data_IF_764997509369
#
_entry.id   IF_764997509369
#
_cell.length_a   1.000
_cell.length_b   1.000
_cell.length_c   1.000
_cell.angle_alpha   90.00
_cell.angle_beta   90.00
_cell.angle_gamma   90.00
#
_symmetry.space_group_name_H-M   'P 1'
#
loop_
_entity.id
_entity.type
_entity.pdbx_description
1 polymer ?
#
# COMPACT_ATOMS: atom_id res chain seq x y z
N UNK A 1 -5.51 -24.96 -26.23
CA UNK A 1 -4.09 -23.72 -26.55
C UNK A 1 -5.16 -22.50 -26.56
N UNK A 2 -5.25 -21.92 -25.24
CA UNK A 2 -6.42 -20.76 -25.94
C UNK A 2 -5.31 -19.34 -26.03
N UNK A 3 -5.30 -18.77 -27.06
CA UNK A 3 -4.49 -17.85 -28.03
C UNK A 3 -4.51 -16.53 -27.04
N UNK A 4 -3.51 -16.23 -26.32
CA UNK A 4 -3.14 -14.73 -25.33
C UNK A 4 -3.32 -14.04 -26.44
N UNK A 5 -4.35 -13.01 -26.34
CA UNK A 5 -4.85 -12.13 -27.17
C UNK A 5 -3.18 -11.49 -26.76
N UNK A 6 -2.59 -11.25 -27.71
CA UNK A 6 -1.54 -9.93 -27.22
C UNK A 6 -2.74 -9.24 -27.07
N UNK A 7 -3.21 -7.86 -25.98
CA UNK A 7 -3.55 -6.57 -25.75
C UNK A 7 -2.38 -5.76 -26.29
N UNK A 8 -2.71 -5.42 -27.61
CA UNK A 8 -2.41 -4.02 -27.97
C UNK A 8 -2.44 -2.87 -27.07
N UNK A 9 -1.71 -2.10 -26.39
CA UNK A 9 -1.89 -1.21 -25.62
C UNK A 9 -1.77 0.18 -26.09
N UNK A 10 -2.84 0.59 -26.74
CA UNK A 10 -2.84 1.69 -27.29
C UNK A 10 -2.73 2.77 -25.99
N UNK A 11 -1.33 3.79 -25.61
CA UNK A 11 -1.20 4.47 -25.00
C UNK A 11 -1.42 5.46 -24.87
N UNK A 12 -1.92 6.30 -25.94
CA UNK A 12 -2.83 7.63 -26.18
C UNK A 12 -4.16 7.43 -26.02
N UNK A 13 -4.49 6.52 -26.37
CA UNK A 13 -6.55 6.25 -26.47
C UNK A 13 -6.32 6.08 -24.54
N UNK A 14 -5.90 4.87 -24.11
CA UNK A 14 -5.99 4.57 -22.32
C UNK A 14 -5.66 6.06 -21.82
N UNK A 15 -4.21 7.11 -22.10
CA UNK A 15 -4.24 8.30 -21.43
C UNK A 15 -5.66 9.03 -21.65
N UNK A 16 -5.97 9.47 -22.76
CA UNK A 16 -7.17 9.98 -22.86
C UNK A 16 -8.42 9.62 -22.19
N UNK A 17 -8.41 8.13 -22.16
CA UNK A 17 -10.17 7.71 -21.61
C UNK A 17 -9.82 8.37 -20.19
N UNK A 18 -8.59 7.98 -19.52
CA UNK A 18 -8.27 8.34 -18.06
C UNK A 18 -8.52 9.53 -18.03
N UNK A 19 -7.71 10.10 -18.70
CA UNK A 19 -8.27 11.91 -18.41
C UNK A 19 -9.60 11.92 -18.58
N UNK A 20 -10.47 11.32 -18.95
CA UNK A 20 -12.03 11.36 -19.38
C UNK A 20 -12.67 10.43 -18.04
N UNK A 21 -11.94 10.42 -16.92
CA UNK A 21 -12.62 9.10 -16.16
C UNK A 21 -13.25 7.97 -16.01
N UNK A 22 -13.07 7.55 -17.67
CA UNK A 22 -13.14 5.88 -17.92
C UNK A 22 -12.62 5.06 -17.02
N UNK A 23 -13.45 4.41 -16.00
CA UNK A 23 -13.06 3.61 -15.48
C UNK A 23 -12.33 1.62 -15.83
N UNK A 24 -13.00 1.96 -16.56
CA UNK A 24 -12.41 0.27 -17.57
C UNK A 24 -11.06 0.85 -18.10
N UNK A 25 -10.65 1.99 -18.59
CA UNK A 25 -9.47 2.28 -18.97
C UNK A 25 -8.41 2.51 -17.87
N UNK A 26 -8.55 2.60 -16.79
CA UNK A 26 -7.91 3.03 -15.40
C UNK A 26 -8.02 1.59 -14.75
N UNK A 27 -8.74 0.83 -15.46
CA UNK A 27 -8.75 -0.54 -14.61
C UNK A 27 -7.67 -1.48 -15.61
N UNK A 28 -7.48 -1.12 -16.83
CA UNK A 28 -6.47 -1.64 -17.89
C UNK A 28 -4.68 -1.06 -17.77
N UNK A 29 -4.73 0.24 -17.35
CA UNK A 29 -3.59 0.77 -17.01
C UNK A 29 -3.34 0.22 -15.49
N UNK A 30 -3.73 -0.02 -14.90
CA UNK A 30 -3.29 -0.97 -13.57
C UNK A 30 -2.92 -2.29 -13.82
N UNK A 31 -3.33 -3.01 -14.72
CA UNK A 31 -2.87 -4.29 -15.50
C UNK A 31 -1.87 -3.98 -16.14
N UNK A 32 -1.67 -2.97 -17.38
CA UNK A 32 -0.15 -2.56 -17.64
C UNK A 32 0.77 -2.13 -16.43
N UNK A 33 0.38 -1.88 -15.46
CA UNK A 33 1.53 -1.09 -15.15
C UNK A 33 1.94 -2.14 -13.51
N UNK A 34 0.78 -3.31 -13.11
CA UNK A 34 1.12 -4.68 -12.70
C UNK A 34 1.85 -5.64 -13.20
N UNK A 35 2.21 -5.15 -14.60
CA UNK A 35 2.61 -6.32 -15.77
C UNK A 35 4.21 -6.66 -15.25
N UNK A 36 4.88 -8.08 -15.31
CA UNK A 36 6.40 -8.36 -15.21
C UNK A 36 7.06 -8.17 -16.99
N UNK A 37 6.25 -8.52 -17.70
CA UNK A 37 6.64 -7.88 -19.12
C UNK A 37 7.16 -6.71 -18.98
N UNK A 38 8.49 -6.80 -19.46
CA UNK A 38 9.22 -5.64 -19.96
C UNK A 38 8.63 -4.81 -20.99
N UNK A 39 8.30 -5.31 -22.02
CA UNK A 39 7.41 -4.23 -22.81
C UNK A 39 7.00 -3.68 -22.13
N UNK A 40 5.86 -3.93 -21.74
CA UNK A 40 4.84 -3.16 -20.46
C UNK A 40 5.43 -2.48 -19.78
N UNK A 41 6.38 -2.45 -18.73
CA UNK A 41 7.12 -1.67 -18.29
C UNK A 41 7.77 -0.44 -19.12
N UNK A 42 8.00 -0.38 -20.41
CA UNK A 42 8.44 0.51 -20.71
C UNK A 42 7.19 1.60 -21.71
N UNK A 43 5.54 0.65 -22.15
CA UNK A 43 4.59 1.39 -21.96
C UNK A 43 4.08 2.00 -20.74
N UNK A 44 4.14 1.14 -19.90
CA UNK A 44 3.87 2.10 -18.56
C UNK A 44 4.76 2.87 -18.16
N UNK A 45 5.65 3.55 -18.64
CA UNK A 45 6.70 4.87 -18.50
C UNK A 45 5.90 5.58 -19.30
N UNK A 46 6.05 5.47 -20.90
CA UNK A 46 5.35 6.43 -21.69
C UNK A 46 3.53 6.62 -20.85
N UNK A 47 3.03 5.76 -20.67
CA UNK A 47 1.32 6.30 -19.59
C UNK A 47 1.81 7.27 -18.48
N UNK A 48 2.79 7.20 -17.90
CA UNK A 48 3.07 8.13 -17.17
C UNK A 48 3.85 9.52 -17.78
N UNK A 49 4.26 9.33 -18.07
CA UNK A 49 4.77 10.46 -18.93
C UNK A 49 3.27 11.72 -19.91
N UNK A 50 2.39 10.58 -20.52
CA UNK A 50 1.22 11.24 -21.21
C UNK A 50 0.52 11.93 -19.67
N UNK A 51 0.24 11.06 -18.69
CA UNK A 51 -0.63 11.79 -17.51
C UNK A 51 0.03 12.64 -16.74
N UNK A 52 0.98 13.02 -17.03
CA UNK A 52 1.76 14.03 -16.10
C UNK A 52 1.17 15.15 -16.31
N UNK A 53 0.75 15.90 -15.51
CA UNK A 53 0.02 17.34 -15.38
C UNK A 53 0.63 18.13 -14.83
N UNK A 54 0.87 19.56 -15.24
CA UNK A 54 1.74 20.90 -14.84
C UNK A 54 1.63 21.33 -13.77
N UNK A 55 0.21 21.33 -13.45
CA UNK A 55 -0.41 21.54 -12.05
C UNK A 55 -1.01 20.10 -11.58
N UNK A 56 -0.68 19.01 -10.72
CA UNK A 56 -1.12 18.19 -10.24
C UNK A 56 -1.22 18.14 -8.78
N UNK A 57 -2.65 18.20 -8.36
CA UNK A 57 -3.46 18.19 -6.82
C UNK A 57 -3.07 16.72 -6.40
N UNK A 58 -1.67 16.54 -5.49
CA UNK A 58 -1.48 15.36 -4.50
C UNK A 58 -2.69 14.71 -3.50
N UNK A 59 -2.86 13.52 -4.64
CA UNK A 59 -4.08 13.07 -3.44
C UNK A 59 -3.51 12.59 -2.14
N UNK A 60 -4.17 12.35 -1.23
CA UNK A 60 -4.01 11.85 0.52
C UNK A 60 -3.56 10.39 0.52
N UNK A 61 -2.87 10.19 0.56
CA UNK A 61 -2.32 8.79 0.77
C UNK A 61 -2.78 7.52 1.92
N UNK A 62 -4.09 7.59 2.46
CA UNK A 62 -4.44 6.93 3.85
C UNK A 62 -3.75 4.87 3.70
N UNK A 63 -2.70 4.96 4.53
CA UNK A 63 -2.31 3.65 4.78
C UNK A 63 -3.17 3.23 5.61
N UNK A 64 -4.13 2.30 5.86
CA UNK A 64 -5.37 1.28 6.54
C UNK A 64 -4.50 0.11 6.97
N UNK A 65 -4.29 -0.45 8.50
CA UNK A 65 -4.37 -1.89 8.96
C UNK A 65 -4.72 -2.10 10.24
N UNK A 66 -4.83 -3.13 9.86
CA UNK A 66 -5.58 -3.63 11.78
C UNK A 66 -5.61 -5.52 11.56
N UNK A 67 -6.21 -5.90 12.54
CA UNK A 67 -6.34 -7.30 13.31
C UNK A 67 -7.42 -7.77 12.09
N UNK A 68 -7.83 -9.12 11.63
CA UNK A 68 -8.86 -9.37 11.06
C UNK A 68 -9.93 -9.42 11.68
N UNK A 69 -11.27 -8.93 11.57
CA UNK A 69 -12.76 -8.78 12.10
C UNK A 69 -12.70 -7.57 12.92
N UNK A 70 -11.46 -6.67 12.84
CA UNK A 70 -11.78 -5.45 13.32
C UNK A 70 -13.08 -4.32 12.74
N UNK A 71 -13.03 -4.74 11.78
CA UNK A 71 -13.52 -3.93 10.60
C UNK A 71 -13.65 -2.87 10.54
N UNK A 72 -12.43 -2.55 9.43
CA UNK A 72 -11.81 -2.53 8.50
C UNK A 72 -12.38 -1.77 7.09
N UNK A 73 -13.06 -3.06 6.63
CA UNK A 73 -14.10 -2.91 5.26
C UNK A 73 -15.04 -2.17 5.47
N UNK A 74 -15.62 -2.02 6.65
CA UNK A 74 -17.13 -1.23 7.14
C UNK A 74 -16.23 0.14 7.21
N UNK A 75 -15.29 0.22 7.99
CA UNK A 75 -14.86 2.09 8.09
C UNK A 75 -14.59 2.39 6.89
N UNK A 76 -13.89 1.94 5.88
CA UNK A 76 -13.11 2.36 4.42
C UNK A 76 -14.57 2.45 3.94
N UNK A 77 -15.37 1.38 3.69
CA UNK A 77 -17.14 1.47 3.32
C UNK A 77 -18.13 3.14 3.41
N UNK A 78 -17.89 3.35 4.87
CA UNK A 78 -18.52 4.60 5.61
C UNK A 78 -18.07 5.27 5.13
N UNK A 79 -16.36 5.67 5.80
CA UNK A 79 -15.45 6.84 5.62
C UNK A 79 -15.51 7.01 3.94
N UNK A 80 -15.65 5.95 2.82
CA UNK A 80 -15.50 6.09 1.62
C UNK A 80 -16.97 7.12 1.03
N UNK A 81 -17.96 6.61 1.73
CA UNK A 81 -19.43 7.13 1.22
C UNK A 81 -19.34 8.55 1.68
N UNK A 82 -18.49 8.78 2.78
CA UNK A 82 -18.60 10.48 3.72
C UNK A 82 -17.93 11.07 2.71
N UNK A 83 -16.17 10.41 2.13
CA UNK A 83 -15.92 11.35 0.92
C UNK A 83 -16.37 11.67 -0.27
N UNK A 84 -16.70 10.44 -1.11
CA UNK A 84 -17.27 10.81 -2.46
C UNK A 84 -19.01 11.72 -1.92
N UNK A 85 -19.61 11.78 -1.31
CA UNK A 85 -20.54 12.80 -0.75
C UNK A 85 -19.92 13.66 -0.70
N UNK A 86 -19.19 13.90 -0.36
CA UNK A 86 -18.09 15.60 -0.66
C UNK A 86 -17.58 15.92 -1.56
N UNK A 87 -17.91 15.00 -2.68
CA UNK A 87 -17.64 15.26 -4.17
C UNK A 87 -16.13 14.51 -4.53
N UNK A 88 -15.81 14.07 -3.68
CA UNK A 88 -14.27 13.61 -3.71
C UNK A 88 -14.03 12.58 -4.40
N UNK A 89 -13.41 12.21 -5.19
CA UNK A 89 -12.61 11.15 -6.11
C UNK A 89 -11.94 10.09 -5.42
N UNK A 90 -12.04 9.08 -5.16
CA UNK A 90 -11.75 7.86 -3.94
C UNK A 90 -10.86 6.90 -4.71
N UNK A 91 -9.83 6.43 -4.81
CA UNK A 91 -9.32 5.15 -4.93
C UNK A 91 -9.12 3.88 -3.54
N UNK A 92 -9.61 2.93 -3.24
CA UNK A 92 -9.33 1.48 -2.75
C UNK A 92 -8.46 0.67 -3.15
N UNK A 93 -7.21 0.75 -2.31
CA UNK A 93 -6.30 -0.48 -3.15
C UNK A 93 -5.85 -1.27 -1.95
N UNK A 94 -6.56 -2.57 -1.68
CA UNK A 94 -6.37 -3.78 -1.53
C UNK A 94 -5.09 -4.60 -1.32
N UNK A 95 -4.37 -4.66 -0.25
CA UNK A 95 -2.84 -5.50 -0.36
C UNK A 95 -3.31 -6.32 0.31
N UNK A 96 -3.31 -8.07 0.08
CA UNK A 96 -3.32 -9.21 0.48
C UNK A 96 -2.41 -10.08 0.55
N UNK A 97 -1.17 -10.43 1.13
CA UNK A 97 -0.33 -11.12 0.35
C UNK A 97 -0.75 -12.89 0.75
N UNK A 98 -1.84 -13.13 0.95
CA UNK A 98 -2.38 -14.58 0.22
C UNK A 98 -2.57 -14.55 -0.92
N UNK A 99 -2.94 -13.51 -1.97
CA UNK A 99 -3.53 -13.67 -3.22
C UNK A 99 -2.66 -14.21 -4.03
N UNK A 100 -1.23 -14.79 -3.96
CA UNK A 100 -0.35 -15.39 -4.93
C UNK A 100 -1.07 -17.02 -5.17
N UNK A 101 -1.96 -17.24 -3.78
CA UNK A 101 -2.04 -18.59 -3.41
C UNK A 101 -3.66 -18.74 -4.53
N UNK A 102 -4.26 -17.97 -4.30
CA UNK A 102 -5.84 -17.92 -4.89
C UNK A 102 -6.24 -17.37 -6.21
N UNK A 103 -5.13 -16.55 -6.68
CA UNK A 103 -5.33 -15.95 -8.38
C UNK A 103 -5.90 -14.58 -8.13
N UNK A 104 -5.91 -14.08 -6.70
CA UNK A 104 -6.46 -12.85 -6.29
C UNK A 104 -7.72 -12.84 -6.31
N UNK A 105 -8.14 -12.59 -5.00
CA UNK A 105 -9.41 -12.62 -4.26
C UNK A 105 -9.98 -11.22 -4.97
N UNK A 106 -10.47 -11.44 -5.80
CA UNK A 106 -11.71 -10.03 -6.58
C UNK A 106 -12.41 -10.10 -6.12
N UNK A 107 -13.18 -11.14 -5.34
CA UNK A 107 -14.88 -11.09 -5.03
C UNK A 107 -14.76 -10.66 -3.50
N UNK A 108 -13.27 -10.72 -2.76
CA UNK A 108 -13.92 -10.56 -0.98
C UNK A 108 -13.82 -9.40 -0.73
N UNK A 109 -13.44 -8.59 -1.41
CA UNK A 109 -13.44 -7.25 -0.75
C UNK A 109 -14.60 -6.37 -1.80
N UNK A 110 -14.77 -6.62 -2.51
CA UNK A 110 -16.29 -5.54 -3.04
C UNK A 110 -17.54 -6.21 -2.86
N UNK A 111 -17.63 -7.41 -1.99
CA UNK A 111 -18.77 -7.69 -1.75
C UNK A 111 -18.85 -7.48 -0.22
N UNK A 112 -17.70 -6.96 0.60
CA UNK A 112 -17.67 -6.39 1.98
C UNK A 112 -17.76 -4.64 1.90
N UNK A 113 -17.50 -4.19 0.95
CA UNK A 113 -17.65 -2.50 0.31
C UNK A 113 -18.75 -2.58 -0.77
N UNK A 114 -20.19 -2.66 -0.20
CA UNK A 114 -21.74 -3.11 -0.78
C UNK A 114 -21.66 -1.99 -1.64
N UNK A 115 -21.88 -1.00 -0.76
CA UNK A 115 -22.70 0.50 -1.19
C UNK A 115 -21.25 1.10 -1.72
N UNK A 116 -20.04 1.53 -1.39
CA UNK A 116 -19.16 2.25 -2.22
C UNK A 116 -18.90 1.61 -3.35
N UNK A 117 -18.49 0.64 -3.76
CA UNK A 117 -18.45 0.04 -4.49
C UNK A 117 -18.98 0.12 -5.96
N UNK A 118 -20.30 0.99 -5.84
CA UNK A 118 -21.25 1.05 -6.72
C UNK A 118 -21.07 2.63 -7.13
N UNK A 119 -20.67 3.24 -6.15
CA UNK A 119 -20.38 4.81 -6.50
C UNK A 119 -19.36 5.08 -7.93
N UNK A 120 -19.96 6.10 -8.87
CA UNK A 120 -19.04 6.21 -9.94
C UNK A 120 -17.64 6.81 -9.47
N UNK A 121 -17.56 7.90 -8.43
CA UNK A 121 -16.60 8.34 -7.92
C UNK A 121 -15.54 7.68 -7.19
N UNK A 122 -15.98 6.07 -7.06
CA UNK A 122 -15.09 5.04 -5.92
C UNK A 122 -14.44 3.87 -6.55
N UNK A 123 -13.00 3.64 -6.71
CA UNK A 123 -12.33 2.99 -7.16
C UNK A 123 -11.91 1.75 -6.45
N UNK A 124 -12.40 0.36 -6.68
CA UNK A 124 -11.93 -0.39 -5.74
C UNK A 124 -11.27 -1.57 -6.33
N UNK A 125 -9.88 -1.61 -5.92
CA UNK A 125 -9.08 -3.00 -7.16
C UNK A 125 -8.52 -3.63 -5.65
N UNK A 126 -8.38 -5.17 -5.59
CA UNK A 126 -7.28 -5.56 -4.88
C UNK A 126 -6.21 -5.97 -6.07
N UNK A 127 -5.35 -5.51 -5.09
CA UNK A 127 -3.98 -5.84 -5.93
C UNK A 127 -3.41 -7.42 -5.11
N UNK A 128 -2.35 -7.58 -6.47
CA UNK A 128 -1.53 -9.17 -6.55
C UNK A 128 -0.94 -8.96 -5.51
N UNK A 129 -0.28 -9.63 -5.09
CA UNK A 129 1.02 -9.75 -4.46
C UNK A 129 1.88 -10.32 -5.60
N UNK A 130 3.73 -9.83 -6.06
CA UNK A 130 4.16 -10.33 -7.02
C UNK A 130 4.68 -11.53 -6.52
N UNK A 131 5.07 -12.19 -7.83
CA UNK A 131 5.31 -13.28 -7.98
C UNK A 131 6.71 -14.46 -7.01
N UNK A 132 7.64 -13.55 -6.69
CA UNK A 132 9.08 -13.27 -5.80
C UNK A 132 8.50 -12.57 -4.78
N UNK A 133 7.55 -12.12 -4.40
CA UNK A 133 7.48 -11.48 -3.10
C UNK A 133 7.24 -12.35 -2.38
N UNK A 134 7.69 -13.33 -1.32
CA UNK A 134 6.90 -14.13 -0.17
C UNK A 134 7.14 -13.66 0.84
N UNK A 135 5.35 -13.00 1.35
CA UNK A 135 5.23 -12.22 1.88
C UNK A 135 4.84 -11.08 2.24
N UNK A 136 4.98 -10.12 1.09
CA UNK A 136 5.03 -8.53 0.98
C UNK A 136 4.06 -8.20 -0.34
N UNK A 137 3.74 -6.76 -0.03
CA UNK A 137 3.43 -5.99 -1.02
C UNK A 137 4.12 -6.11 -2.37
N UNK A 138 3.38 -6.21 -3.86
CA UNK A 138 3.54 -6.44 -5.11
C UNK A 138 4.44 -4.81 -5.26
N UNK A 139 5.93 -5.33 -6.08
CA UNK A 139 6.82 -4.68 -6.46
C UNK A 139 5.99 -2.59 -7.10
N UNK A 140 5.01 -3.33 -8.00
CA UNK A 140 4.10 -2.34 -8.67
C UNK A 140 3.19 -1.68 -7.51
N UNK A 141 3.13 -1.58 -6.43
CA UNK A 141 1.86 -0.99 -5.67
C UNK A 141 2.41 0.57 -6.13
N UNK A 142 3.38 1.05 -5.29
CA UNK A 142 3.86 2.63 -5.35
C UNK A 142 3.31 3.19 -6.88
N UNK A 143 3.49 2.78 -7.76
CA UNK A 143 3.92 2.84 -8.98
C UNK A 143 2.00 3.14 -9.59
N UNK A 144 1.05 2.37 -8.84
CA UNK A 144 -0.59 1.87 -9.04
C UNK A 144 -0.65 2.91 -8.12
N UNK A 145 -0.38 3.56 -6.60
CA UNK A 145 -0.81 4.69 -6.37
C UNK A 145 -0.54 6.24 -6.92
N UNK A 146 0.67 5.75 -7.56
CA UNK A 146 0.84 6.75 -8.68
C UNK A 146 -0.17 7.06 -9.65
N UNK A 147 -0.43 6.23 -10.04
CA UNK A 147 -1.30 6.14 -11.30
C UNK A 147 -2.96 6.33 -11.10
N UNK A 148 -3.26 6.11 -10.09
CA UNK A 148 -3.94 6.62 -9.12
C UNK A 148 -3.99 8.46 -8.89
N UNK A 149 -3.23 8.89 -8.27
CA UNK A 149 -2.59 10.21 -8.26
C UNK A 149 -2.96 11.14 -9.12
N UNK A 150 -2.39 10.37 -10.71
CA UNK A 150 -2.18 10.71 -12.05
C UNK A 150 -3.46 10.95 -12.23
N UNK A 151 -4.59 10.03 -12.52
CA UNK A 151 -5.90 9.91 -12.96
C UNK A 151 -6.88 10.89 -12.09
N UNK A 152 -6.43 11.25 -11.00
CA UNK A 152 -6.68 12.62 -10.48
C UNK A 152 -7.70 12.15 -9.25
N UNK A 153 -7.50 11.06 -8.67
CA UNK A 153 -8.42 10.59 -7.45
C UNK A 153 -7.93 11.66 -6.21
N UNK A 154 -8.89 11.80 -5.54
CA UNK A 154 -8.06 13.12 -4.15
C UNK A 154 -7.44 11.97 -3.01
N UNK A 155 -8.05 11.10 -3.09
CA UNK A 155 -7.73 10.18 -1.74
C UNK A 155 -6.95 8.63 -2.39
N UNK A 156 -6.44 8.62 -1.57
CA UNK A 156 -5.78 6.71 -1.99
C UNK A 156 -6.00 5.87 -0.97
N UNK A 157 -6.57 5.18 -0.57
CA UNK A 157 -6.91 4.06 0.50
C UNK A 157 -6.06 3.57 0.15
N UNK A 158 -4.90 2.22 0.96
CA UNK A 158 -3.87 1.40 1.07
C UNK A 158 -4.61 0.63 2.10
N UNK A 159 -5.57 -0.54 2.30
CA UNK A 159 -5.42 -1.17 3.01
C UNK A 159 -4.68 -2.62 2.95
N UNK A 160 -4.18 -2.97 4.24
CA UNK A 160 -3.36 -4.47 4.30
C UNK A 160 -4.50 -5.39 4.89
N UNK A 161 -3.73 -6.68 5.01
CA UNK A 161 -5.08 -7.82 5.84
C UNK A 161 -4.21 -7.64 7.20
N UNK A 162 -3.40 -6.66 7.66
CA UNK A 162 -2.87 -7.10 9.01
C UNK A 162 -2.11 -7.83 9.77
N UNK A 163 -0.75 -8.69 8.86
CA UNK A 163 -0.02 -9.19 8.74
C UNK A 163 1.28 -9.43 8.59
N UNK A 164 1.62 -7.73 9.46
CA UNK A 164 3.12 -7.81 9.68
C UNK A 164 4.10 -6.89 8.87
N UNK A 165 4.54 -7.65 7.97
CA UNK A 165 5.61 -6.88 6.95
C UNK A 165 5.09 -6.18 5.92
N UNK A 166 3.81 -6.56 5.27
CA UNK A 166 3.08 -5.65 4.47
C UNK A 166 2.42 -4.23 5.23
N UNK A 167 1.58 -4.38 6.49
CA UNK A 167 1.91 -3.25 6.85
C UNK A 167 2.67 -2.15 7.20
N UNK A 168 4.39 -2.53 7.56
CA UNK A 168 5.39 -1.88 7.33
C UNK A 168 5.43 -1.07 5.60
N UNK A 169 5.35 -2.53 4.41
CA UNK A 169 5.54 -1.63 3.36
C UNK A 169 4.23 -0.58 3.30
N UNK A 170 3.00 -0.28 3.39
CA UNK A 170 1.97 0.14 3.15
C UNK A 170 2.40 1.38 4.17
N UNK A 171 2.98 1.40 5.20
CA UNK A 171 2.97 2.81 5.98
C UNK A 171 4.61 3.62 5.41
N UNK A 172 5.14 2.96 4.41
CA UNK A 172 6.60 3.91 3.80
C UNK A 172 5.82 4.18 2.39
N UNK A 173 4.53 4.03 1.85
CA UNK A 173 3.83 4.67 0.36
C UNK A 173 3.11 6.24 1.32
N UNK A 174 2.53 5.70 2.46
CA UNK A 174 1.29 6.17 2.78
C UNK A 174 1.61 7.85 3.17
N UNK A 175 0.99 9.04 3.31
CA UNK A 175 1.24 10.30 3.63
C UNK A 175 0.87 10.35 5.47
N UNK A 176 0.11 9.20 5.59
CA UNK A 176 -0.72 9.14 6.96
C UNK A 176 -1.61 7.56 7.20
N UNK A 177 -0.63 7.02 8.36
CA UNK A 177 -0.68 5.24 8.67
C UNK A 177 -1.68 5.44 9.69
N UNK A 178 -2.94 4.77 9.25
CA UNK A 178 -3.63 4.02 10.27
C UNK A 178 -3.92 3.13 10.61
N UNK A 179 -4.12 2.64 12.46
CA UNK A 179 -4.56 1.44 12.88
C UNK A 179 -5.65 1.48 13.44
N UNK A 180 -6.78 0.28 12.95
CA UNK A 180 -8.20 0.11 13.54
C UNK A 180 -7.75 -1.09 14.46
N UNK A 181 -8.27 -0.86 15.89
CA UNK A 181 -8.29 -1.59 16.88
C UNK A 181 -9.82 -2.25 17.33
N UNK A 182 -9.66 -3.11 17.93
CA UNK A 182 -11.48 -3.65 18.89
C UNK A 182 -11.53 -3.04 19.91
N UNK A 183 -12.00 -2.83 21.02
CA UNK A 183 -11.83 -2.62 22.19
C UNK A 183 -11.18 -3.71 22.99
N UNK A 184 -10.41 -4.06 24.24
CA UNK A 184 -10.06 -5.15 24.67
C UNK A 184 -9.22 -6.23 24.58
N UNK A 185 -8.82 -5.93 23.17
CA UNK A 185 -7.53 -6.60 22.53
C UNK A 185 -6.18 -5.98 23.22
N UNK A 186 -6.10 -6.10 24.80
CA UNK A 186 -4.80 -5.82 25.44
C UNK A 186 -3.87 -6.63 25.29
N UNK A 187 -3.97 -7.88 24.35
CA UNK A 187 -2.57 -8.68 24.41
C UNK A 187 -2.32 -8.67 22.66
N UNK A 188 -3.26 -7.65 22.22
CA UNK A 188 -2.65 -7.23 20.98
C UNK A 188 -1.67 -5.62 20.98
N UNK A 189 -1.64 -5.04 22.45
CA UNK A 189 -0.73 -4.24 22.27
C UNK A 189 0.76 -5.05 22.38
N UNK A 190 0.95 -6.28 23.09
CA UNK A 190 2.48 -7.17 22.88
C UNK A 190 2.37 -7.48 21.55
N UNK A 191 1.44 -8.14 20.76
CA UNK A 191 1.05 -8.62 19.53
C UNK A 191 1.55 -7.93 18.63
N UNK A 192 1.09 -6.14 18.60
CA UNK A 192 0.97 -5.14 17.73
C UNK A 192 2.82 -4.95 17.73
N UNK A 193 3.31 -5.08 16.78
CA UNK A 193 4.96 -5.55 17.05
C UNK A 193 5.21 -3.81 17.51
N UNK A 194 6.47 -3.67 17.67
CA UNK A 194 7.00 -2.25 18.28
C UNK A 194 7.32 -1.56 16.46
N UNK A 195 7.67 -1.92 15.81
CA UNK A 195 7.44 -1.58 14.57
C UNK A 195 6.42 -0.93 14.07
N UNK A 196 5.32 -1.69 14.28
CA UNK A 196 4.04 -0.82 13.47
C UNK A 196 3.68 0.54 14.23
N UNK A 197 3.49 0.55 15.84
CA UNK A 197 3.38 1.47 15.99
C UNK A 197 3.96 2.75 16.30
N UNK A 198 5.50 2.39 15.77
CA UNK A 198 6.52 3.65 15.67
C UNK A 198 6.14 4.34 14.31
N UNK A 199 5.11 4.15 13.40
CA UNK A 199 4.74 4.23 12.26
C UNK A 199 3.37 4.79 12.24
N UNK A 200 2.36 4.38 13.02
CA UNK A 200 1.20 4.91 13.20
C UNK A 200 1.03 6.39 13.52
N UNK A 201 0.31 6.81 12.69
CA UNK A 201 0.17 8.53 12.54
C UNK A 201 -1.30 8.55 13.78
N UNK A 202 -2.23 7.37 13.29
CA UNK A 202 -3.43 7.29 14.31
C UNK A 202 -3.87 5.72 14.52
N UNK A 203 -4.33 5.87 16.18
CA UNK A 203 -4.81 4.63 16.19
C UNK A 203 -6.62 4.74 16.05
N UNK A 204 -7.38 3.89 15.39
CA UNK A 204 -9.13 4.16 15.70
C UNK A 204 -9.08 2.84 16.36
N UNK A 205 -10.04 3.39 17.41
CA UNK A 205 -10.46 2.29 18.06
C UNK A 205 -12.19 2.29 18.19
N UNK A 206 -12.70 1.29 16.97
CA UNK A 206 -13.68 0.89 16.09
C UNK A 206 -14.34 -0.12 17.55
N UNK A 207 -15.73 -0.44 16.66
CA UNK A 207 -16.90 -1.18 17.80
C UNK A 207 -17.09 -0.15 18.87
N UNK A 208 -16.78 1.01 18.69
CA UNK A 208 -16.69 1.97 20.32
C UNK A 208 -18.25 2.53 20.73
N UNK A 209 -19.16 1.10 20.84
CA UNK A 209 -20.38 1.58 20.99
C UNK A 209 -21.31 0.53 21.68
N UNK A 210 -22.49 0.65 21.96
CA UNK A 210 -23.59 0.13 22.89
C UNK A 210 -22.73 -0.84 24.10
N UNK A 211 -22.08 -1.74 24.68
CA UNK A 211 -21.86 -2.38 25.60
C UNK A 211 -20.24 -2.31 25.25
N UNK A 212 -19.90 -2.20 24.85
CA UNK A 212 -18.21 -2.02 24.16
C UNK A 212 -17.49 -0.79 24.59
N UNK A 213 -18.42 0.13 24.74
CA UNK A 213 -17.96 1.77 24.89
C UNK A 213 -17.54 2.01 25.95
N UNK A 214 -17.50 1.40 27.39
CA UNK A 214 -16.62 1.29 28.35
C UNK A 214 -15.76 0.69 27.92
N UNK A 215 -15.40 -0.17 27.51
CA UNK A 215 -14.08 -0.76 27.25
C UNK A 215 -13.17 -0.27 26.28
N UNK A 216 -13.95 0.45 24.95
CA UNK A 216 -12.88 0.83 24.42
C UNK A 216 -12.97 2.88 24.69
N UNK A 217 -12.85 3.10 25.86
CA UNK A 217 -12.40 4.51 26.70
C UNK A 217 -11.36 4.16 27.52
N UNK A 218 -11.43 2.44 27.74
CA UNK A 218 -10.24 2.37 28.67
C UNK A 218 -8.94 2.04 28.01
N UNK A 219 -9.31 1.07 26.69
CA UNK A 219 -8.23 0.50 25.54
C UNK A 219 -7.66 1.85 24.71
N UNK A 220 -8.52 3.07 24.74
CA UNK A 220 -8.19 4.59 24.11
C UNK A 220 -7.40 5.12 25.02
N UNK A 221 -7.30 5.24 26.82
CA UNK A 221 -6.79 5.62 27.59
C UNK A 221 -5.05 4.91 27.26
N UNK A 222 -5.12 3.60 27.48
CA UNK A 222 -3.56 2.87 27.00
C UNK A 222 -2.99 3.07 26.25
N UNK A 223 -3.65 3.19 24.97
CA UNK A 223 -3.24 3.75 24.12
C UNK A 223 -2.28 5.10 23.81
N UNK A 224 -3.11 5.72 24.10
CA UNK A 224 -2.60 7.16 23.90
C UNK A 224 -1.20 7.18 24.98
N UNK A 225 -1.30 6.55 26.12
CA UNK A 225 -0.34 6.65 27.35
C UNK A 225 0.62 5.61 26.69
N UNK A 226 0.73 4.56 25.61
CA UNK A 226 1.49 3.85 25.42
C UNK A 226 2.46 4.93 24.03
N UNK A 227 1.66 5.68 23.26
CA UNK A 227 1.71 6.14 22.10
C UNK A 227 3.08 7.55 22.69
N UNK A 228 2.63 8.35 23.92
CA UNK A 228 3.35 9.46 24.52
C UNK A 228 4.67 9.27 24.80
N UNK A 229 4.88 7.81 25.10
CA UNK A 229 6.36 7.00 25.33
C UNK A 229 7.31 6.56 24.23
N UNK A 230 6.30 6.38 23.27
CA UNK A 230 7.08 6.07 21.49
C UNK A 230 7.73 7.04 20.70
N UNK A 231 6.80 7.95 20.48
CA UNK A 231 6.62 8.66 19.57
C UNK A 231 6.29 10.37 19.71
N UNK A 232 7.35 11.12 19.85
CA UNK A 232 7.98 11.91 19.52
C UNK A 232 8.33 12.71 18.12
N UNK A 233 7.41 13.00 17.30
CA UNK A 233 7.91 13.54 15.92
C UNK A 233 8.24 14.99 15.67
N UNK A 234 9.11 15.46 16.10
CA UNK A 234 9.07 16.98 15.55
C UNK A 234 8.40 17.35 14.53
N UNK A 235 8.39 16.90 13.44
CA UNK A 235 7.13 17.05 12.51
C UNK A 235 5.66 16.84 12.42
N UNK A 236 5.82 16.34 13.84
CA UNK A 236 4.16 16.45 13.50
C UNK A 236 3.53 17.31 15.20
N UNK A 237 2.39 17.90 14.86
CA UNK A 237 1.85 18.86 16.03
C UNK A 237 1.39 18.12 17.18
N UNK A 238 1.71 18.94 18.44
CA UNK A 238 1.04 18.30 19.89
C UNK A 238 -0.53 17.80 19.29
N UNK A 239 -0.50 16.92 20.30
CA UNK A 239 -1.50 15.71 20.45
C UNK A 239 -1.49 14.64 19.49
N UNK A 240 -0.64 14.56 18.78
CA UNK A 240 -0.50 13.18 17.26
C UNK A 240 0.82 12.20 18.08
N UNK A 241 0.71 11.10 17.85
CA UNK A 241 0.03 10.49 17.15
C UNK A 241 -1.60 10.45 17.77
N UNK A 242 -2.66 10.64 17.28
CA UNK A 242 -4.28 10.53 18.02
C UNK A 242 -4.78 9.13 18.31
N UNK A 243 -5.39 9.29 19.36
CA UNK A 243 -6.20 7.53 19.03
C UNK A 243 -7.60 8.06 19.51
N UNK A 244 -8.59 7.72 18.64
CA UNK A 244 -9.96 8.02 18.08
C UNK A 244 -10.76 7.20 18.12
N UNK A 245 -12.25 6.90 19.20
CA UNK A 245 -12.78 5.99 19.14
C UNK A 245 -13.86 6.59 17.92
N UNK A 246 -14.00 5.29 17.21
CA UNK A 246 -15.48 5.19 16.49
C UNK A 246 -15.94 4.12 16.27
N UNK A 247 -17.60 4.12 15.75
CA UNK A 247 -17.77 3.15 15.39
C UNK A 247 -18.15 2.75 13.67
N UNK A 248 -17.76 1.86 13.25
CA UNK A 248 -18.09 1.75 11.89
C UNK A 248 -19.64 1.65 11.17
N UNK A 249 -20.26 0.71 11.68
CA UNK A 249 -21.66 0.57 11.77
C UNK A 249 -22.58 1.65 11.87
N UNK A 250 -22.58 1.95 13.06
CA UNK A 250 -23.04 3.21 13.38
C UNK A 250 -22.85 4.71 12.81
N UNK A 251 -21.22 4.95 12.22
CA UNK A 251 -21.02 6.18 11.54
C UNK A 251 -20.34 7.07 12.49
N UNK A 252 -20.43 6.99 13.79
CA UNK A 252 -20.12 7.94 14.78
C UNK A 252 -18.30 7.39 15.00
N UNK A 253 -17.70 9.16 15.05
CA UNK A 253 -16.70 9.37 15.22
C UNK A 253 -15.75 9.15 13.78
N UNK A 254 -15.91 8.49 12.68
CA UNK A 254 -15.60 8.58 11.32
C UNK A 254 -15.52 10.08 10.93
N UNK A 255 -16.28 11.36 11.38
CA UNK A 255 -15.79 12.40 10.36
C UNK A 255 -15.21 13.06 11.30
N UNK A 256 -15.21 12.69 12.79
CA UNK A 256 -13.77 13.59 13.74
C UNK A 256 -12.17 12.74 13.42
N UNK A 257 -12.72 11.68 13.08
CA UNK A 257 -11.33 11.22 12.76
C UNK A 257 -10.59 11.26 11.18
N UNK A 258 -11.05 11.36 10.03
CA UNK A 258 -11.12 11.99 8.75
C UNK A 258 -10.28 13.80 9.24
N UNK A 259 -11.49 14.42 10.17
CA UNK A 259 -10.99 16.01 10.66
C UNK A 259 -9.09 16.10 10.73
N UNK A 260 -9.17 15.22 11.91
CA UNK A 260 -7.60 14.67 12.26
C UNK A 260 -7.17 14.48 11.35
N UNK A 261 -6.90 13.47 10.61
CA UNK A 261 -6.70 13.37 9.47
C UNK A 261 -5.94 14.49 8.67
N UNK A 262 -7.03 15.31 8.04
CA UNK A 262 -6.98 16.48 7.52
C UNK A 262 -6.01 17.86 8.30
N UNK A 263 -6.20 17.62 9.40
CA UNK A 263 -5.59 18.73 10.60
C UNK A 263 -3.77 18.26 9.93
N UNK A 264 -3.51 16.95 10.34
CA UNK A 264 -2.61 16.42 10.33
C UNK A 264 -1.53 16.63 8.89
N UNK A 265 -2.56 16.54 8.02
CA UNK A 265 -2.22 16.51 6.54
C UNK A 265 -1.77 18.21 6.33
N UNK A 266 -2.23 18.77 6.34
CA UNK A 266 -2.57 20.59 6.68
C UNK A 266 -1.22 20.94 6.74
N UNK A 267 -1.35 20.36 8.80
CA UNK A 267 -0.08 20.75 9.39
C UNK A 267 1.25 20.65 8.60
N UNK A 268 1.27 19.31 8.20
CA UNK A 268 2.79 18.94 7.14
C UNK A 268 2.97 19.43 6.35
N UNK A 269 2.18 19.55 5.45
CA UNK A 269 2.11 20.71 4.20
C UNK A 269 2.54 22.24 4.78
N UNK A 270 1.97 23.08 6.07
CA UNK A 270 2.36 24.27 6.55
C UNK A 270 3.82 24.29 7.10
N UNK A 271 4.19 23.29 7.37
CA UNK A 271 5.41 23.12 7.93
C UNK A 271 6.34 22.30 7.42
N UNK A 272 6.30 22.28 5.94
CA UNK A 272 7.15 21.45 5.13
C UNK A 272 7.28 20.19 5.30
N UNK A 273 6.93 19.41 6.28
CA UNK A 273 7.00 17.99 6.02
C UNK A 273 6.64 17.20 5.26
N UNK A 274 5.22 17.39 4.67
CA UNK A 274 4.79 16.61 3.41
C UNK A 274 5.51 16.47 2.25
N UNK A 275 6.37 17.52 1.99
CA UNK A 275 7.32 16.86 0.69
C UNK A 275 8.35 16.27 1.10
N UNK A 276 9.14 16.75 2.09
CA UNK A 276 9.97 15.81 2.95
C UNK A 276 10.07 14.16 3.04
N UNK A 277 8.52 14.24 3.79
CA UNK A 277 8.44 12.46 3.88
C UNK A 277 8.08 12.13 2.55
N UNK A 278 7.49 12.61 1.09
CA UNK A 278 7.19 12.08 0.19
C UNK A 278 8.36 11.87 -0.31
N UNK A 279 9.65 12.71 -0.33
CA UNK A 279 10.36 12.77 -1.01
C UNK A 279 11.89 11.66 -0.64
N UNK A 280 11.55 11.50 0.98
CA UNK A 280 12.24 10.38 1.38
C UNK A 280 11.66 9.19 1.15
N UNK A 281 10.27 8.89 0.75
CA UNK A 281 9.50 7.60 0.11
C UNK A 281 9.89 7.30 -1.26
N UNK A 282 10.71 8.51 -1.98
CA UNK A 282 11.20 8.27 -3.18
C UNK A 282 12.30 7.85 -3.25
N UNK A 283 13.02 8.10 -2.27
CA UNK A 283 14.54 7.76 -2.02
C UNK A 283 14.68 6.11 -1.79
N UNK A 284 13.71 5.76 -1.00
CA UNK A 284 13.53 4.26 -0.47
C UNK A 284 13.59 3.92 -1.46
N UNK A 285 12.10 4.17 -1.95
CA UNK A 285 11.63 3.51 -3.06
C UNK A 285 12.82 3.15 -4.65
N UNK A 286 13.29 4.11 -4.64
CA UNK A 286 14.87 4.06 -6.06
C UNK A 286 15.49 2.96 -4.79
N UNK A 287 15.75 3.25 -3.93
CA UNK A 287 16.66 1.95 -3.64
C UNK A 287 16.16 1.02 -3.68
N UNK A 288 14.79 0.26 -3.49
CA UNK A 288 14.32 -0.86 -3.34
C UNK A 288 14.76 -1.32 -5.25
N UNK A 289 14.02 -0.33 -5.36
CA UNK A 289 13.85 -0.72 -7.21
C UNK A 289 15.17 -1.23 -7.70
N UNK A 290 16.49 -0.67 -7.40
CA UNK A 290 18.09 -0.72 -7.83
C UNK A 290 18.40 -2.57 -6.97
N UNK A 291 17.92 -2.73 -5.88
CA UNK A 291 18.27 -4.44 -5.61
C UNK A 291 17.07 -5.01 -6.32
N UNK A 292 16.04 -4.70 -6.83
CA UNK A 292 15.47 -5.33 -7.66
C UNK A 292 16.01 -5.93 -8.92
N UNK A 293 16.43 -4.60 -9.33
CA UNK A 293 16.72 -4.70 -10.57
C UNK A 293 18.45 -5.26 -10.41
N UNK A 294 18.85 -5.44 -10.03
CA UNK A 294 20.38 -6.32 -9.64
C UNK A 294 20.17 -7.64 -9.44
N UNK A 295 19.18 -7.88 -8.54
CA UNK A 295 18.54 -9.39 -8.41
C UNK A 295 18.04 -9.69 -10.02
N UNK A 296 17.18 -8.85 -10.67
CA UNK A 296 16.76 -9.52 -12.30
C UNK A 296 17.79 -9.92 -12.87
N UNK A 297 19.53 -9.29 -12.79
CA UNK A 297 20.26 -10.22 -13.36
C UNK A 297 20.46 -11.56 -13.33
N UNK A 298 20.38 -12.02 -12.46
CA UNK A 298 20.74 -13.67 -12.05
C UNK A 298 20.01 -14.49 -12.30
N UNK A 299 18.42 -13.96 -13.53
CA UNK A 299 18.13 -14.43 -13.97
C UNK A 299 17.93 -13.86 -15.88
N UNK A 300 18.63 -12.75 -16.28
CA UNK A 300 18.30 -12.29 -17.24
C UNK A 300 18.72 -12.64 -18.42
N UNK A 301 20.02 -14.06 -18.16
CA UNK A 301 20.97 -14.54 -19.17
C UNK A 301 21.34 -15.63 -18.34
N UNK A 302 20.87 -16.50 -19.32
CA UNK A 302 20.85 -18.69 -19.29
C UNK A 302 22.15 -18.25 -18.52
N UNK A 303 22.79 -18.32 -19.18
CA UNK A 303 24.81 -18.30 -18.35
C UNK A 303 24.80 -18.47 -16.86
N UNK A 304 24.10 -17.19 -16.48
CA UNK A 304 23.94 -16.82 -15.29
C UNK A 304 22.85 -17.56 -14.19
N UNK A 305 22.04 -17.56 -15.02
CA UNK A 305 21.26 -18.60 -14.32
C UNK A 305 21.57 -20.08 -14.24
N UNK A 306 22.31 -20.42 -15.40
CA UNK A 306 22.74 -22.26 -15.38
C UNK A 306 23.92 -21.90 -14.00
N UNK A 307 24.72 -21.13 -14.08
CA UNK A 307 25.89 -20.93 -12.89
C UNK A 307 25.31 -20.89 -11.60
N UNK A 308 23.96 -20.08 -10.89
CA UNK A 308 23.76 -19.95 -9.52
C UNK A 308 23.11 -21.40 -9.63
N UNK A 309 22.30 -21.85 -10.53
CA UNK A 309 21.71 -22.66 -10.70
C UNK A 309 22.43 -24.05 -10.10
N UNK A 310 23.74 -24.17 -10.43
CA UNK A 310 24.92 -25.08 -9.79
C UNK A 310 25.36 -24.69 -8.12
N UNK A 311 25.67 -23.60 -8.42
CA UNK A 311 25.93 -23.20 -6.78
C UNK A 311 25.14 -23.67 -5.88
N UNK A 312 23.87 -22.99 -6.48
CA UNK A 312 22.30 -23.57 -5.50
C UNK A 312 22.56 -25.51 -5.34
N UNK A 313 22.93 -26.13 -6.11
CA UNK A 313 23.20 -27.69 -5.67
C UNK A 313 24.04 -27.65 -4.72
N UNK A 314 25.41 -27.36 -5.54
CA UNK A 314 26.57 -27.83 -4.48
C UNK A 314 26.58 -27.06 -2.90
N UNK A 315 26.01 -25.99 -2.61
CA UNK A 315 24.99 -25.56 -1.35
C UNK A 315 24.33 -26.39 -0.67
N UNK A 316 23.13 -27.27 -1.13
CA UNK A 316 22.32 -27.89 -1.08
C UNK A 316 23.02 -29.26 -0.36
N UNK A 317 24.42 -29.58 -1.17
CA UNK A 317 25.04 -30.93 -1.32
C UNK A 317 25.99 -30.68 0.28
N UNK A 318 26.13 -29.29 0.63
CA UNK A 318 27.15 -28.78 1.65
C UNK A 318 28.12 -28.77 0.99
N UNK A 319 28.17 -28.88 -0.01
CA UNK A 319 30.24 -28.88 -0.78
C UNK A 319 30.75 -27.06 -0.38
N UNK A 320 29.62 -26.04 -0.50
CA UNK A 320 30.14 -24.96 -0.46
C UNK A 320 28.94 -24.50 0.64
N UNK A 321 29.79 -23.15 1.55
CA UNK A 321 29.13 -22.39 1.86
C UNK A 321 28.63 -21.68 1.63
N UNK A 322 26.88 -21.14 2.00
CA UNK A 322 25.93 -20.11 1.27
C UNK A 322 26.89 -19.01 1.22
N UNK A 323 27.44 -18.22 1.88
CA UNK A 323 28.51 -16.98 1.72
C UNK A 323 29.46 -17.21 0.67
N UNK A 324 30.10 -18.35 0.76
CA UNK A 324 31.19 -18.48 -0.33
C UNK A 324 30.58 -18.52 -2.11
N UNK A 325 29.12 -19.54 -1.69
CA UNK A 325 28.84 -19.13 -3.13
C UNK A 325 28.49 -17.80 -3.55
N UNK A 326 27.78 -16.90 -2.59
CA UNK A 326 27.57 -15.97 -2.87
C UNK A 326 28.65 -14.53 -3.45
N UNK A 327 29.52 -14.89 -3.07
CA UNK A 327 30.53 -14.37 -3.65
C UNK A 327 30.92 -15.09 -5.01
N UNK A 328 30.90 -15.85 -5.11
CA UNK A 328 31.45 -16.37 -5.98
C UNK A 328 30.15 -16.27 -7.57
N UNK A 329 28.60 -15.88 -7.21
CA UNK A 329 28.23 -15.15 -7.69
C UNK A 329 28.20 -13.93 -8.45
N UNK A 330 28.65 -13.09 -7.25
CA UNK A 330 28.59 -11.25 -7.08
C UNK A 330 30.32 -11.26 -8.57
N UNK A 331 31.41 -12.42 -8.41
CA UNK A 331 32.30 -12.16 -8.88
C UNK A 331 32.37 -12.16 -10.27
N UNK A 332 31.52 -13.51 -10.45
CA UNK A 332 30.89 -14.10 -12.12
C UNK A 332 30.06 -12.75 -12.70
N UNK A 333 29.28 -12.42 -12.03
CA UNK A 333 28.84 -11.26 -12.26
C UNK A 333 29.64 -9.79 -12.96
N UNK A 334 30.17 -9.24 -12.12
CA UNK A 334 31.41 -8.55 -12.47
C UNK A 334 31.75 -8.95 -13.28
N UNK A 335 32.71 -10.25 -13.77
CA UNK A 335 33.12 -10.06 -15.10
C UNK A 335 32.34 -10.23 -16.20
N UNK A 336 31.33 -10.95 -16.39
CA UNK A 336 30.37 -11.02 -17.39
C UNK A 336 29.37 -10.06 -18.26
N UNK A 337 29.39 -8.84 -17.25
CA UNK A 337 28.48 -7.63 -17.32
C UNK A 337 29.04 -6.53 -17.60
N UNK A 338 30.27 -6.28 -17.86
CA UNK A 338 31.39 -5.37 -17.62
C UNK A 338 31.83 -5.07 -19.59
#
# INVERSE_FOLDING_TARGET
MRERITMEFDIDQIAQQIKGNDRRAFARAITLVESSNLDHQQLSLQLFQKLKRVNHTQAIRLGITGTPGVGKSTFIDKLGLELVNRGLKLAVLAVDPSSQITGGSILGDKTRMAELSKHKSAFIRPLSTGPFNSGGVSRRTPEVVHLCELAGFDVVIIETTGVGQTDYQVSLMSDIFALLISPGGGDELQGIKRGILEKVDMVLINKADGDLLPLARQTKSEYQSALHLFRQRNHDPEGYPKVNLLSAILGSGIENSWQDIINLCNWRKDNGAWDSIRRNQDVERFQFEIRQEVLGLLTANHSVENFVSELKREVIQGEKLPLQAAMMVSEYLKKNLT
#
